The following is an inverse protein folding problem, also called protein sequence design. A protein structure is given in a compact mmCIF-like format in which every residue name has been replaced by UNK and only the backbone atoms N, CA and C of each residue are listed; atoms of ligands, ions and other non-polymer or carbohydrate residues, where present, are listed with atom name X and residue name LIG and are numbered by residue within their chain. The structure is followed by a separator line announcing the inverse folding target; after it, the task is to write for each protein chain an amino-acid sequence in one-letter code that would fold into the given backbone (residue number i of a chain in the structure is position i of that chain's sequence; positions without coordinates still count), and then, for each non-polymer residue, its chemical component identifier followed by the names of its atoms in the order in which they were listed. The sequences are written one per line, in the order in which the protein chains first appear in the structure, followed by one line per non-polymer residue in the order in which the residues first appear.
data_IF_525056229859
#
_entry.id   IF_525056229859
#
_cell.length_a   1.000
_cell.length_b   1.000
_cell.length_c   1.000
_cell.angle_alpha   90.00
_cell.angle_beta   90.00
_cell.angle_gamma   90.00
#
_symmetry.space_group_name_H-M   'P 1'
#
loop_
_entity.id
_entity.type
_entity.pdbx_description
1 polymer ?
#
# COMPACT_ATOMS: atom_id res chain seq x y z
N UNK A 1 15.73 -25.99 7.25
CA UNK A 1 16.06 -26.34 6.39
C UNK A 1 17.04 -25.47 5.62
N UNK A 2 18.50 -25.81 5.30
CA UNK A 2 19.18 -25.01 4.85
C UNK A 2 18.88 -23.79 3.12
N UNK A 3 18.95 -22.65 3.62
CA UNK A 3 18.54 -21.75 2.36
C UNK A 3 19.66 -22.18 1.02
N UNK A 4 19.83 -23.11 0.94
CA UNK A 4 21.29 -23.21 0.10
C UNK A 4 20.20 -23.80 -1.10
N UNK A 5 20.13 -23.13 -2.40
CA UNK A 5 19.66 -23.44 -3.39
C UNK A 5 18.30 -22.99 -4.42
N UNK A 6 18.34 -21.75 -3.35
CA UNK A 6 17.67 -20.48 -4.23
C UNK A 6 18.62 -19.11 -4.62
N UNK A 7 18.88 -19.47 -5.81
CA UNK A 7 20.20 -18.79 -6.40
C UNK A 7 20.02 -18.20 -7.60
N UNK A 8 19.93 -16.57 -8.39
CA UNK A 8 19.92 -16.71 -9.31
C UNK A 8 21.02 -16.63 -10.13
N UNK A 9 21.25 -17.25 -11.24
CA UNK A 9 22.31 -17.52 -12.26
C UNK A 9 22.82 -15.92 -11.91
N UNK A 10 24.33 -16.10 -11.63
CA UNK A 10 25.32 -14.93 -11.34
C UNK A 10 25.97 -14.65 -12.43
N UNK A 11 25.41 -15.47 -13.96
CA UNK A 11 26.09 -15.26 -15.41
C UNK A 11 24.89 -14.60 -15.79
N UNK A 12 24.05 -14.21 -15.36
CA UNK A 12 22.83 -13.71 -15.86
C UNK A 12 22.69 -12.29 -15.85
N UNK A 13 22.17 -11.28 -17.37
CA UNK A 13 22.47 -9.99 -17.09
C UNK A 13 21.83 -9.27 -16.32
N UNK A 14 21.05 -10.09 -15.36
CA UNK A 14 20.75 -8.99 -14.31
C UNK A 14 21.64 -8.75 -13.43
N UNK A 15 21.91 -10.27 -12.82
CA UNK A 15 23.25 -10.53 -11.94
C UNK A 15 24.40 -9.67 -12.31
N UNK A 16 24.86 -9.58 -13.25
CA UNK A 16 25.81 -8.71 -14.36
C UNK A 16 25.60 -7.24 -13.92
N UNK A 17 24.52 -6.64 -13.85
CA UNK A 17 24.54 -4.91 -14.13
C UNK A 17 23.70 -5.05 -12.50
N UNK A 18 23.66 -6.10 -11.39
CA UNK A 18 23.53 -5.46 -9.80
C UNK A 18 25.02 -5.30 -9.48
N UNK A 19 26.31 -6.12 -9.46
CA UNK A 19 27.51 -6.39 -9.32
C UNK A 19 27.79 -5.11 -10.32
N UNK A 20 27.81 -4.87 -11.46
CA UNK A 20 28.48 -3.21 -12.19
C UNK A 20 27.93 -1.98 -11.49
N UNK A 21 26.54 -2.52 -10.80
CA UNK A 21 26.05 -0.88 -10.35
C UNK A 21 26.55 -0.90 -8.85
N UNK A 22 26.65 -1.84 -8.15
CA UNK A 22 27.70 -2.10 -6.54
C UNK A 22 28.77 -1.49 -6.66
N UNK A 23 29.77 -2.07 -7.98
CA UNK A 23 31.11 -1.67 -8.11
C UNK A 23 31.51 0.00 -8.25
N UNK A 24 30.04 0.25 -8.93
CA UNK A 24 29.74 1.93 -9.13
C UNK A 24 29.69 2.78 -8.55
N UNK A 25 29.24 2.53 -6.89
CA UNK A 25 29.01 3.02 -5.61
C UNK A 25 27.20 2.89 -5.88
N UNK A 26 26.42 2.08 -6.23
CA UNK A 26 25.26 2.35 -6.60
C UNK A 26 24.21 1.04 -6.68
N UNK A 27 22.99 1.73 -5.71
CA UNK A 27 22.11 0.42 -5.84
C UNK A 27 22.05 0.08 -7.04
N UNK A 28 20.42 -1.09 -6.75
CA UNK A 28 19.78 -1.50 -8.12
C UNK A 28 17.81 -1.44 -8.04
N UNK A 29 17.62 -0.43 -8.74
CA UNK A 29 16.05 -0.35 -8.81
C UNK A 29 15.30 -1.24 -9.56
N UNK A 30 14.69 -2.36 -8.90
CA UNK A 30 13.88 -3.09 -9.73
C UNK A 30 11.79 -2.91 -9.41
N UNK A 31 11.64 -2.87 -10.58
CA UNK A 31 10.02 -2.90 -10.99
C UNK A 31 9.61 -4.44 -11.55
N UNK A 32 9.12 -5.00 -10.48
CA UNK A 32 8.02 -6.22 -10.83
C UNK A 32 6.57 -6.04 -11.49
N UNK A 33 6.46 -5.77 -12.77
CA UNK A 33 4.90 -5.79 -13.21
C UNK A 33 4.49 -7.22 -13.89
N UNK A 34 3.15 -7.41 -14.01
CA UNK A 34 2.64 -8.47 -15.15
C UNK A 34 1.70 -8.09 -16.24
N UNK A 35 1.69 -8.81 -16.53
CA UNK A 35 1.07 -8.64 -18.28
C UNK A 35 -0.45 -8.99 -17.66
N UNK A 36 -1.38 -7.69 -18.50
CA UNK A 36 -2.49 -8.32 -18.54
C UNK A 36 -3.11 -8.49 -17.30
N UNK A 37 -2.70 -7.74 -16.26
CA UNK A 37 -2.75 -7.23 -14.69
C UNK A 37 -3.76 -8.61 -13.81
N UNK A 38 -3.34 -9.81 -14.56
CA UNK A 38 -4.10 -10.81 -13.93
C UNK A 38 -3.85 -10.72 -12.08
N UNK A 39 -4.24 -11.70 -11.17
CA UNK A 39 -3.73 -11.39 -9.92
C UNK A 39 -3.01 -13.29 -9.99
N UNK A 40 -2.52 -13.39 -8.97
CA UNK A 40 -1.93 -14.60 -8.57
C UNK A 40 -0.16 -15.22 -9.70
N UNK A 41 -0.25 -14.40 -10.29
CA UNK A 41 1.25 -14.62 -11.38
C UNK A 41 2.03 -14.43 -10.60
N UNK A 42 2.89 -14.29 -9.34
CA UNK A 42 3.71 -14.69 -8.67
C UNK A 42 4.71 -13.49 -8.70
N UNK A 43 4.28 -12.48 -8.51
CA UNK A 43 5.22 -10.91 -8.37
C UNK A 43 5.77 -11.35 -7.38
N UNK A 44 5.38 -11.61 -5.98
CA UNK A 44 5.48 -11.47 -4.61
C UNK A 44 6.57 -12.57 -4.88
N UNK A 45 6.21 -13.79 -5.07
CA UNK A 45 7.43 -14.58 -5.62
C UNK A 45 8.73 -14.38 -6.19
N UNK A 46 8.72 -13.89 -6.95
CA UNK A 46 9.99 -13.39 -7.49
C UNK A 46 10.70 -12.78 -6.92
N UNK A 47 9.84 -11.68 -6.33
CA UNK A 47 10.30 -10.56 -5.78
C UNK A 47 11.45 -11.03 -4.23
N UNK A 48 10.97 -11.93 -4.02
CA UNK A 48 11.36 -13.04 -2.76
C UNK A 48 12.45 -13.72 -3.20
N UNK A 49 11.82 -14.21 -4.31
CA UNK A 49 13.53 -15.04 -5.07
C UNK A 49 14.68 -14.15 -4.95
N UNK A 50 14.68 -13.18 -5.93
CA UNK A 50 15.53 -12.26 -5.62
C UNK A 50 16.21 -11.34 -4.76
N UNK A 51 15.46 -11.04 -3.81
CA UNK A 51 15.95 -10.74 -2.31
C UNK A 51 16.56 -11.45 -1.45
N UNK A 52 16.00 -12.75 -1.76
CA UNK A 52 16.45 -14.08 -0.99
C UNK A 52 18.31 -14.75 -1.61
N UNK A 53 18.64 -13.95 -3.22
CA UNK A 53 19.77 -14.23 -3.85
C UNK A 53 20.62 -13.30 -3.76
N UNK A 54 20.34 -12.37 -3.57
CA UNK A 54 20.77 -11.33 -3.06
C UNK A 54 21.17 -10.37 -1.99
N UNK A 55 20.74 -10.93 -0.73
CA UNK A 55 20.64 -10.74 0.15
C UNK A 55 20.51 -11.82 1.26
N UNK A 56 21.52 -13.01 1.98
CA UNK A 56 21.59 -14.20 2.47
C UNK A 56 20.83 -13.64 3.81
N UNK A 57 21.22 -12.50 4.17
CA UNK A 57 20.12 -12.70 5.86
C UNK A 57 18.96 -12.08 5.50
N UNK A 58 18.32 -11.53 3.87
CA UNK A 58 17.53 -11.57 3.78
C UNK A 58 16.09 -11.80 4.60
N UNK A 59 15.12 -11.28 5.58
CA UNK A 59 14.08 -11.76 6.49
C UNK A 59 12.76 -10.74 5.93
N UNK A 60 11.34 -11.68 5.44
CA UNK A 60 10.35 -11.24 5.33
C UNK A 60 9.48 -10.12 5.83
N UNK A 61 10.30 -10.41 7.15
CA UNK A 61 9.15 -9.40 8.49
C UNK A 61 10.08 -8.48 8.07
N UNK A 62 11.13 -8.08 8.26
CA UNK A 62 11.91 -6.38 8.76
C UNK A 62 12.26 -6.11 7.14
N UNK A 63 12.64 -6.70 5.85
CA UNK A 63 12.58 -5.97 4.75
C UNK A 63 11.62 -6.44 3.78
N UNK A 64 10.58 -6.72 4.40
CA UNK A 64 9.60 -6.84 3.48
C UNK A 64 8.35 -5.94 3.56
N UNK A 65 8.11 -4.66 2.88
CA UNK A 65 6.78 -4.04 3.05
C UNK A 65 6.00 -3.60 2.26
N UNK A 66 4.69 -3.25 3.00
CA UNK A 66 3.63 -3.54 2.05
C UNK A 66 3.07 -1.49 2.20
N UNK A 67 3.45 -1.06 2.40
CA UNK A 67 3.38 0.54 2.52
C UNK A 67 4.49 1.06 2.12
N UNK A 68 4.35 2.52 1.70
CA UNK A 68 5.51 3.49 1.48
C UNK A 68 6.34 4.02 2.52
N UNK A 69 5.28 4.20 3.54
CA UNK A 69 5.99 4.59 5.37
C UNK A 69 6.75 3.34 5.88
N UNK A 70 6.11 2.72 5.81
CA UNK A 70 7.29 1.43 6.08
C UNK A 70 8.07 1.30 5.40
N UNK A 71 8.52 1.19 3.90
CA UNK A 71 9.40 0.95 3.02
C UNK A 71 10.61 2.54 3.62
N UNK A 72 9.93 3.31 3.31
CA UNK A 72 10.95 4.82 3.92
C UNK A 72 11.52 4.81 5.50
N UNK A 73 10.96 4.51 6.28
CA UNK A 73 11.14 3.93 7.70
C UNK A 73 11.94 2.69 7.82
N UNK A 74 12.53 1.74 7.12
CA UNK A 74 13.17 0.54 6.95
C UNK A 74 14.45 0.89 6.41
N UNK A 75 14.07 1.84 5.34
CA UNK A 75 15.66 1.70 4.66
C UNK A 75 16.80 2.47 5.69
N UNK A 76 17.01 3.25 6.09
CA UNK A 76 17.92 4.01 6.91
C UNK A 76 18.35 2.85 7.92
N UNK A 77 17.68 1.84 8.55
CA UNK A 77 18.14 0.81 9.69
C UNK A 77 19.13 -0.31 9.01
N UNK A 78 18.78 -0.54 7.59
CA UNK A 78 19.41 -2.14 6.74
C UNK A 78 20.85 -1.64 6.84
N UNK A 79 21.68 -2.81 6.59
CA UNK A 79 23.60 -2.14 6.61
C UNK A 79 23.25 -2.31 4.78
N UNK A 80 24.44 -2.04 4.55
CA UNK A 80 25.00 -1.57 3.00
C UNK A 80 24.59 -3.39 2.26
N UNK A 81 23.92 -3.18 1.16
CA UNK A 81 23.73 -4.89 0.48
C UNK A 81 22.87 -5.06 0.67
N UNK A 82 22.17 -4.99 1.83
CA UNK A 82 20.71 -5.52 1.54
C UNK A 82 19.44 -5.18 0.16
N UNK A 83 18.26 -6.26 0.61
CA UNK A 83 17.58 -6.09 -0.21
C UNK A 83 15.98 -5.68 0.11
N UNK A 84 15.81 -5.03 0.07
CA UNK A 84 13.44 -4.04 0.63
C UNK A 84 13.49 -4.37 -0.39
N UNK A 85 12.38 -4.78 0.18
CA UNK A 85 10.60 -5.01 -1.13
C UNK A 85 9.62 -4.38 -0.47
N UNK A 86 9.34 -3.18 -1.49
CA UNK A 86 7.55 -2.98 -1.28
C UNK A 86 6.71 -3.56 -2.16
N UNK A 87 6.06 -4.84 -1.52
CA UNK A 87 5.01 -5.37 -2.13
C UNK A 87 3.37 -4.66 -2.32
N UNK A 88 2.82 -4.76 -3.86
CA UNK A 88 1.57 -4.23 -3.77
C UNK A 88 1.96 -2.52 -4.01
N UNK A 89 3.26 -2.19 -4.33
CA UNK A 89 3.18 -0.76 -4.32
C UNK A 89 2.00 0.34 -5.19
N UNK A 90 1.12 0.17 -4.66
CA UNK A 90 -0.18 0.41 -5.63
C UNK A 90 -0.83 1.79 -5.12
N UNK A 91 -0.27 2.43 -3.72
CA UNK A 91 -0.33 3.48 -3.39
C UNK A 91 0.80 4.90 -4.06
N UNK A 92 1.65 4.75 -4.40
CA UNK A 92 2.50 4.86 -5.03
C UNK A 92 1.94 5.40 -6.73
N UNK A 93 0.71 5.26 -6.91
CA UNK A 93 -0.25 5.10 -8.07
C UNK A 93 -0.16 6.71 -8.55
N UNK A 94 -0.22 6.91 -10.65
CA UNK A 94 -0.08 7.88 -10.96
C UNK A 94 -1.14 8.67 -10.93
N UNK A 95 -2.34 8.84 -10.68
CA UNK A 95 -3.29 9.20 -10.21
C UNK A 95 -3.25 9.90 -9.51
N UNK A 96 -2.21 9.59 -8.51
CA UNK A 96 -1.59 10.41 -6.90
C UNK A 96 -0.80 10.77 -7.15
N UNK A 97 -0.13 10.99 -8.11
CA UNK A 97 1.50 11.57 -8.73
C UNK A 97 1.81 13.09 -7.91
N UNK A 98 0.14 13.83 -7.71
CA UNK A 98 0.60 14.96 -6.94
C UNK A 98 0.34 15.23 -5.77
N UNK A 99 0.22 13.83 -4.79
CA UNK A 99 0.20 13.84 -3.69
C UNK A 99 1.44 14.17 -3.11
N UNK A 100 1.32 15.22 -1.84
CA UNK A 100 3.05 15.13 -1.59
C UNK A 100 3.61 13.85 -1.28
N UNK A 101 3.43 13.05 -0.68
CA UNK A 101 3.79 11.45 -0.23
C UNK A 101 4.63 10.87 -1.37
N UNK A 102 3.47 11.01 -2.79
CA UNK A 102 4.67 10.57 -3.51
C UNK A 102 5.90 11.21 -4.73
N UNK A 103 5.66 12.45 -4.27
CA UNK A 103 6.93 13.33 -4.41
C UNK A 103 8.00 13.04 -3.25
N UNK A 104 7.75 13.15 -2.29
CA UNK A 104 9.12 12.75 -0.91
C UNK A 104 9.15 11.24 -1.33
N UNK A 105 8.28 10.47 -1.78
CA UNK A 105 8.50 8.78 -2.05
C UNK A 105 10.12 9.07 -3.06
N UNK A 106 9.77 10.00 -4.02
CA UNK A 106 10.80 10.21 -5.15
C UNK A 106 11.95 10.53 -4.88
N UNK A 107 11.89 11.55 -3.77
CA UNK A 107 13.09 12.06 -3.41
C UNK A 107 13.96 10.91 -2.62
N UNK A 108 13.21 10.51 -2.05
CA UNK A 108 14.10 9.56 -0.21
C UNK A 108 14.45 8.10 -1.33
N UNK A 109 13.58 7.68 -2.39
CA UNK A 109 14.04 6.62 -3.17
C UNK A 109 15.25 6.56 -4.35
N UNK A 110 15.14 8.21 -4.41
CA UNK A 110 16.41 8.54 -5.07
C UNK A 110 17.73 8.54 -4.31
N UNK A 111 17.52 9.17 -3.17
CA UNK A 111 18.47 9.40 -1.83
C UNK A 111 19.47 7.79 -1.88
N UNK A 112 18.40 7.11 -1.79
CA UNK A 112 18.11 5.39 -1.17
C UNK A 112 20.14 4.48 -1.97
N UNK A 113 20.04 5.47 -2.74
CA UNK A 113 21.42 4.47 -3.82
C UNK A 113 23.05 4.73 -3.24
N UNK A 114 22.78 6.30 -2.10
CA UNK A 114 24.30 6.16 -1.61
C UNK A 114 24.61 5.03 -0.68
N UNK A 115 23.62 4.11 -0.14
CA UNK A 115 23.49 3.10 0.53
C UNK A 115 24.04 1.92 0.20
N UNK A 116 23.71 1.86 -0.94
CA UNK A 116 23.54 0.77 -2.24
C UNK A 116 22.60 -0.33 -1.28
N UNK A 117 21.87 -0.22 -1.27
CA UNK A 117 20.59 -0.45 -0.62
C UNK A 117 19.30 -1.26 -1.76
N UNK A 118 19.68 -2.88 -2.80
CA UNK A 118 18.92 -2.69 -3.46
C UNK A 118 17.13 -2.71 -3.29
N UNK A 119 16.41 -2.06 -4.14
CA UNK A 119 15.24 -2.54 -3.95
C UNK A 119 14.10 -2.64 -5.12
N UNK A 120 13.03 -3.60 -4.69
CA UNK A 120 12.41 -4.17 -5.78
C UNK A 120 11.01 -3.33 -5.05
N UNK A 121 9.93 -3.07 -6.19
CA UNK A 121 8.82 -2.88 -5.87
C UNK A 121 7.73 -3.68 -7.18
N UNK A 122 6.49 -3.96 -6.59
CA UNK A 122 5.58 -5.05 -7.07
C UNK A 122 4.68 -4.01 -7.58
N UNK A 123 3.78 -4.06 -8.93
CA UNK A 123 3.02 -3.66 -9.37
C UNK A 123 2.22 -4.50 -10.36
N UNK A 124 0.84 -4.13 -10.18
CA UNK A 124 -0.12 -4.99 -10.85
C UNK A 124 0.40 -4.52 -12.99
N UNK A 125 0.82 -3.31 -12.99
CA UNK A 125 0.74 -2.57 -14.30
C UNK A 125 1.95 -1.27 -14.04
N UNK A 126 2.35 -1.16 -15.44
CA UNK A 126 3.35 0.16 -15.10
C UNK A 126 2.65 1.46 -15.27
N UNK A 127 1.42 1.13 -15.62
CA UNK A 127 1.04 2.25 -15.41
C UNK A 127 -0.22 2.68 -14.00
N UNK A 128 0.17 1.74 -13.54
CA UNK A 128 -0.13 2.14 -12.15
C UNK A 128 1.33 2.58 -11.38
N UNK A 129 2.21 3.13 -11.81
CA UNK A 129 3.60 3.56 -10.81
C UNK A 129 3.74 5.47 -11.49
N UNK A 130 4.00 6.06 -10.85
CA UNK A 130 4.40 7.13 -11.33
C UNK A 130 5.44 7.51 -12.56
N UNK A 131 5.34 8.38 -13.31
CA UNK A 131 6.30 8.40 -14.42
C UNK A 131 7.61 8.70 -13.92
N UNK A 132 7.94 9.51 -13.00
CA UNK A 132 9.02 9.73 -12.07
C UNK A 132 9.68 8.45 -11.59
N UNK A 133 9.03 7.92 -10.91
CA UNK A 133 9.67 6.19 -10.28
C UNK A 133 9.75 5.14 -10.94
N UNK A 134 9.10 5.51 -12.19
CA UNK A 134 9.48 4.44 -13.78
C UNK A 134 10.98 4.99 -14.04
N UNK A 135 11.44 6.36 -14.48
CA UNK A 135 12.58 6.79 -14.93
C UNK A 135 13.65 6.64 -14.19
N UNK A 136 13.47 6.59 -12.79
CA UNK A 136 14.31 6.07 -11.28
C UNK A 136 14.12 4.77 -11.17
N UNK A 137 13.84 3.77 -11.85
CA UNK A 137 14.03 2.57 -11.85
C UNK A 137 15.31 2.08 -13.11
N UNK A 138 15.71 1.16 -12.39
CA UNK A 138 17.40 0.58 -13.78
C UNK A 138 16.41 -0.84 -14.44
N UNK A 139 15.62 -1.57 -13.70
CA UNK A 139 15.42 -2.75 -14.42
C UNK A 139 13.59 -3.14 -14.15
N UNK A 140 12.67 -3.21 -15.43
CA UNK A 140 11.85 -3.52 -15.25
C UNK A 140 11.90 -5.10 -15.26
N UNK A 141 10.95 -6.01 -14.91
CA UNK A 141 10.51 -7.50 -14.94
C UNK A 141 9.23 -7.55 -14.95
N UNK A 142 8.43 -8.11 -16.48
CA UNK A 142 7.57 -8.52 -16.38
C UNK A 142 7.42 -9.92 -16.51
N UNK A 143 6.07 -10.36 -15.45
CA UNK A 143 5.73 -11.65 -15.18
C UNK A 143 4.82 -12.02 -16.57
N UNK A 144 5.00 -13.30 -17.20
CA UNK A 144 4.45 -13.42 -18.35
C UNK A 144 4.04 -14.67 -17.76
N UNK A 145 4.12 -15.35 -16.94
CA UNK A 145 3.15 -16.23 -16.54
C UNK A 145 3.96 -17.17 -14.74
N UNK A 146 3.11 -17.86 -14.24
CA UNK A 146 3.95 -17.94 -12.82
C UNK A 146 5.40 -18.68 -13.10
N UNK A 147 6.24 -18.62 -11.99
CA UNK A 147 7.65 -18.95 -12.73
C UNK A 147 8.16 -18.41 -13.73
N UNK A 148 8.17 -17.49 -14.27
CA UNK A 148 8.78 -17.08 -15.69
C UNK A 148 8.50 -15.53 -15.97
N UNK A 149 9.58 -14.78 -16.36
CA UNK A 149 9.81 -13.48 -16.78
C UNK A 149 10.54 -13.04 -17.91
N UNK A 150 10.31 -11.96 -18.30
CA UNK A 150 10.90 -11.31 -19.26
C UNK A 150 11.69 -9.85 -18.32
N UNK A 151 13.26 -9.23 -18.73
CA UNK A 151 13.97 -8.62 -17.94
C UNK A 151 14.10 -7.59 -18.68
N UNK A 152 13.93 -6.57 -18.11
CA UNK A 152 14.00 -5.19 -19.62
C UNK A 152 14.96 -4.39 -18.92
N UNK A 153 16.08 -3.47 -19.03
CA UNK A 153 16.46 -2.42 -18.62
C UNK A 153 15.93 -1.33 -19.28
N UNK A 154 15.67 -0.50 -17.96
CA UNK A 154 15.13 1.11 -18.31
C UNK A 154 16.35 1.95 -18.34
N UNK A 155 16.47 2.52 -19.67
CA UNK A 155 16.74 3.60 -19.79
C UNK A 155 16.33 4.99 -20.05
N UNK A 156 16.22 6.37 -19.20
CA UNK A 156 16.09 7.37 -19.42
C UNK A 156 17.14 7.90 -20.56
N UNK A 157 16.54 8.77 -22.33
CA UNK A 157 17.06 8.75 -23.26
C UNK A 157 16.95 10.81 -22.97
N UNK A 158 17.90 11.40 -22.23
CA UNK A 158 18.24 12.91 -22.02
C UNK A 158 17.80 13.67 -23.32
N UNK A 159 17.98 13.47 -24.68
CA UNK A 159 17.65 14.04 -25.98
C UNK A 159 16.21 13.83 -26.33
N UNK A 160 15.71 12.96 -25.34
CA UNK A 160 13.98 13.26 -25.99
C UNK A 160 13.11 13.01 -24.41
N UNK A 161 13.45 13.81 -24.33
CA UNK A 161 12.34 14.42 -23.01
C UNK A 161 10.81 14.20 -22.89
N UNK A 162 10.36 14.19 -24.01
CA UNK A 162 8.56 14.31 -23.96
C UNK A 162 8.57 12.44 -24.24
N UNK A 163 9.51 11.77 -24.81
CA UNK A 163 9.00 9.85 -24.79
C UNK A 163 9.57 9.47 -23.37
N UNK A 164 8.49 8.60 -22.58
CA UNK A 164 9.00 7.83 -21.14
C UNK A 164 10.26 7.60 -21.70
N UNK A 165 10.84 6.53 -20.36
CA UNK A 165 11.98 5.87 -20.52
C UNK A 165 11.88 4.48 -21.29
N UNK A 166 12.83 4.54 -22.00
CA UNK A 166 12.91 3.38 -23.03
C UNK A 166 13.28 2.02 -22.31
N UNK A 167 12.43 0.85 -23.13
CA UNK A 167 13.01 -0.53 -22.53
C UNK A 167 13.86 -1.27 -23.17
N UNK A 168 14.79 -2.32 -22.98
CA UNK A 168 15.84 -2.79 -23.94
C UNK A 168 15.25 -4.48 -22.98
N UNK A 169 14.97 -5.29 -23.60
CA UNK A 169 14.56 -6.18 -23.48
C UNK A 169 16.35 -7.06 -22.98
N UNK A 170 16.71 -7.79 -22.17
CA UNK A 170 18.00 -8.51 -21.34
C UNK A 170 17.85 -9.79 -21.97
N UNK A 171 16.97 -10.62 -20.93
CA UNK A 171 16.61 -11.97 -21.20
C UNK A 171 15.56 -12.50 -20.24
N UNK A 172 15.45 -13.26 -20.67
CA UNK A 172 14.39 -13.99 -19.69
C UNK A 172 14.71 -14.10 -18.51
N UNK A 173 13.73 -14.40 -17.40
CA UNK A 173 14.31 -14.93 -16.41
C UNK A 173 13.17 -16.43 -15.77
N UNK A 174 13.66 -17.30 -14.56
CA UNK A 174 12.60 -18.29 -14.12
C UNK A 174 13.02 -18.18 -12.53
N UNK A 175 12.44 -18.78 -11.75
CA UNK A 175 12.66 -18.87 -10.53
C UNK A 175 11.21 -19.98 -10.35
N UNK A 176 11.80 -20.59 -8.59
CA UNK A 176 10.62 -21.56 -8.11
C UNK A 176 9.84 -21.32 -7.35
N UNK A 177 8.85 -22.17 -7.27
CA UNK A 177 7.46 -21.82 -6.37
C UNK A 177 8.33 -22.17 -5.00
N UNK A 178 8.23 -20.52 -4.24
CA UNK A 178 8.01 -20.04 -3.00
C UNK A 178 7.23 -19.87 -1.63
N UNK A 179 6.19 -20.80 -2.63
CA UNK A 179 4.86 -20.78 -1.25
C UNK A 179 4.76 -21.12 -0.20
N UNK A 180 5.63 -21.95 -0.08
CA UNK A 180 6.07 -22.57 1.65
C UNK A 180 7.59 -22.61 2.12
N UNK A 181 7.99 -20.90 1.65
CA UNK A 181 9.29 -20.85 2.03
C UNK A 181 8.80 -19.85 2.89
N UNK A 182 9.85 -19.56 4.10
CA UNK A 182 9.63 -19.19 5.53
C UNK A 182 9.31 -17.76 5.31
N UNK A 183 9.87 -16.66 4.67
CA UNK A 183 10.34 -16.05 4.20
C UNK A 183 8.87 -15.18 3.27
N UNK A 184 9.03 -16.05 2.45
CA UNK A 184 7.52 -15.42 1.69
C UNK A 184 6.40 -15.77 2.70
N UNK A 185 6.33 -16.60 3.15
CA UNK A 185 5.23 -16.53 4.21
C UNK A 185 4.99 -15.14 4.83
N UNK A 186 6.44 -15.41 5.63
CA UNK A 186 6.22 -13.49 6.71
C UNK A 186 5.64 -12.73 6.06
N UNK A 187 5.94 -12.50 4.79
CA UNK A 187 5.96 -11.01 3.58
C UNK A 187 3.95 -11.33 3.39
N UNK A 188 3.99 -12.58 3.49
CA UNK A 188 2.63 -12.71 2.53
C UNK A 188 1.44 -12.43 3.93
N UNK A 189 2.16 -12.71 4.87
CA UNK A 189 0.95 -12.97 6.73
C UNK A 189 0.75 -11.18 7.02
N UNK A 190 2.43 -10.45 6.43
CA UNK A 190 1.85 -8.67 6.49
C UNK A 190 0.75 -7.94 5.37
N UNK A 191 0.83 -8.67 4.67
CA UNK A 191 -0.24 -8.43 3.13
C UNK A 191 -1.48 -8.59 3.82
N UNK A 192 -1.92 -9.77 4.48
CA UNK A 192 -3.12 -10.26 4.92
C UNK A 192 -3.41 -9.40 5.93
N UNK A 193 -2.62 -9.44 7.00
CA UNK A 193 -2.63 -8.01 8.33
C UNK A 193 -3.23 -7.05 7.60
N UNK A 194 -2.85 -6.47 6.47
CA UNK A 194 -3.05 -4.99 5.84
C UNK A 194 -4.58 -4.89 5.65
N UNK A 195 -4.58 -5.75 4.59
CA UNK A 195 -6.03 -6.16 3.78
C UNK A 195 -7.50 -6.03 4.87
N UNK A 196 -7.00 -7.08 5.79
CA UNK A 196 -7.95 -6.84 7.39
C UNK A 196 -8.13 -5.82 7.82
N UNK A 197 -7.08 -5.17 8.29
CA UNK A 197 -6.98 -3.71 8.35
C UNK A 197 -7.55 -2.88 7.86
N UNK A 198 -7.63 -2.72 6.44
CA UNK A 198 -8.54 -1.97 5.79
C UNK A 198 -9.89 -1.95 5.48
N UNK A 199 -10.39 -3.66 5.65
CA UNK A 199 -11.57 -3.69 5.66
C UNK A 199 -12.37 -3.69 6.98
N UNK A 200 -11.33 -3.45 8.33
CA UNK A 200 -11.85 -3.01 9.36
C UNK A 200 -12.00 -1.18 9.55
N UNK A 201 -11.10 -0.38 8.60
CA UNK A 201 -11.74 0.92 8.22
C UNK A 201 -12.16 1.67 7.63
N UNK A 202 -12.74 0.60 6.48
CA UNK A 202 -13.73 0.77 5.32
C UNK A 202 -15.08 1.23 6.41
N UNK A 203 -15.53 -0.33 7.31
CA UNK A 203 -16.24 -0.39 8.14
C UNK A 203 -16.63 0.47 8.64
N UNK A 204 -15.78 0.88 9.90
CA UNK A 204 -15.84 2.21 10.48
C UNK A 204 -16.67 3.54 9.65
N UNK A 205 -15.26 3.54 8.59
CA UNK A 205 -15.83 5.01 7.74
C UNK A 205 -17.61 4.89 7.05
N UNK A 206 -18.05 3.30 6.82
CA UNK A 206 -18.87 3.22 6.64
C UNK A 206 -20.24 3.71 7.51
N UNK A 207 -20.22 3.38 8.81
CA UNK A 207 -20.64 3.55 9.85
C UNK A 207 -20.37 4.65 10.56
N UNK A 208 -19.47 5.66 10.28
CA UNK A 208 -19.24 7.13 10.68
C UNK A 208 -20.04 8.18 9.59
N UNK A 209 -20.16 7.77 8.08
CA UNK A 209 -20.82 8.24 6.99
C UNK A 209 -22.62 8.28 7.26
N UNK A 210 -22.78 6.68 7.73
CA UNK A 210 -24.33 6.54 8.34
C UNK A 210 -24.65 7.52 9.34
N UNK A 211 -24.12 7.54 10.41
CA UNK A 211 -24.59 8.40 11.00
C UNK A 211 -24.10 9.77 10.89
N UNK A 212 -23.22 10.13 10.04
CA UNK A 212 -23.44 11.97 9.60
C UNK A 212 -24.27 12.26 8.88
N UNK A 213 -24.62 11.02 7.55
CA UNK A 213 -26.02 11.55 6.37
C UNK A 213 -27.22 10.96 7.46
N UNK A 214 -27.23 11.31 8.88
CA UNK A 214 -28.88 11.02 9.18
C UNK A 214 -28.99 11.79 9.84
N UNK A 215 -28.25 13.36 10.17
CA UNK A 215 -29.24 14.27 11.03
C UNK A 215 -28.52 13.76 12.54
N UNK A 216 -29.17 14.39 13.65
CA UNK A 216 -28.54 13.88 14.83
C UNK A 216 -28.78 12.60 15.34
N UNK A 217 -28.11 11.98 15.74
CA UNK A 217 -28.05 10.79 16.30
C UNK A 217 -29.52 10.36 16.90
N UNK A 218 -30.01 9.36 16.86
CA UNK A 218 -31.40 9.09 18.18
C UNK A 218 -30.80 9.31 19.07
N UNK A 219 -29.91 9.56 20.13
CA UNK A 219 -29.39 10.08 21.45
C UNK A 219 -29.25 11.25 21.62
N UNK A 220 -28.72 12.42 20.34
CA UNK A 220 -28.80 13.85 20.45
C UNK A 220 -30.03 14.43 20.01
N UNK A 221 -31.16 13.41 19.41
CA UNK A 221 -32.55 14.52 19.04
C UNK A 221 -33.02 13.65 19.97
N UNK A 222 -32.71 12.69 20.75
CA UNK A 222 -33.42 12.67 22.18
C UNK A 222 -33.43 13.75 23.46
N UNK A 223 -31.65 13.83 23.69
CA UNK A 223 -31.00 15.35 24.10
C UNK A 223 -32.01 16.54 23.55
N UNK A 224 -31.91 16.41 22.18
CA UNK A 224 -32.57 17.91 22.10
C UNK A 224 -34.17 17.70 22.52
N UNK A 225 -35.04 16.74 22.08
CA UNK A 225 -36.06 16.43 22.46
C UNK A 225 -36.25 17.03 23.98
N UNK A 226 -35.44 16.54 25.04
CA UNK A 226 -35.85 16.96 26.56
C UNK A 226 -35.11 18.46 26.47
N UNK A 227 -34.36 18.63 26.14
CA UNK A 227 -33.86 19.92 26.21
C UNK A 227 -34.74 21.08 25.78
N UNK A 228 -35.69 21.29 24.61
CA UNK A 228 -37.07 21.61 24.69
C UNK A 228 -37.76 21.60 25.13
N UNK A 229 -38.13 20.38 25.63
CA UNK A 229 -39.52 20.60 26.49
C UNK A 229 -39.19 21.03 28.05
N UNK A 230 -37.76 20.72 28.49
CA UNK A 230 -37.61 21.79 29.32
C UNK A 230 -37.43 23.49 29.46
N UNK A 231 -37.94 23.87 28.16
CA UNK A 231 -37.73 25.71 27.34
C UNK A 231 -39.90 25.49 27.88
N UNK A 232 -40.42 24.55 28.17
CA UNK A 232 -41.51 24.74 28.26
C UNK A 232 -42.48 24.88 27.02
N UNK A 233 -41.96 23.94 25.91
CA UNK A 233 -42.12 23.66 24.30
C UNK A 233 -43.32 22.50 24.48
N UNK A 234 -44.36 22.50 24.04
CA UNK A 234 -45.10 20.90 23.52
C UNK A 234 -44.64 19.76 22.88
N UNK A 235 -45.24 19.22 23.21
CA UNK A 235 -44.76 17.48 22.53
C UNK A 235 -44.95 18.05 20.41
N UNK A 236 -45.83 18.25 20.66
CA UNK A 236 -46.80 18.41 19.26
C UNK A 236 -45.51 20.01 18.87
N UNK A 237 -45.06 20.81 19.15
CA UNK A 237 -44.12 21.67 18.56
C UNK A 237 -42.50 20.94 18.85
N UNK A 238 -42.29 19.98 19.33
CA UNK A 238 -40.82 19.31 19.69
C UNK A 238 -41.15 18.48 18.51
N UNK A 239 -42.38 17.83 18.36
CA UNK A 239 -42.46 16.69 17.04
C UNK A 239 -42.41 17.78 15.81
N UNK A 240 -42.60 19.07 15.54
CA UNK A 240 -42.77 19.36 13.86
C UNK A 240 -41.00 20.36 13.91
N UNK A 241 -40.11 19.86 15.25
CA UNK A 241 -38.34 20.64 14.43
C UNK A 241 -38.20 19.70 13.08
N UNK A 242 -37.48 20.07 12.96
CA UNK A 242 -36.84 20.20 11.70
C UNK A 242 -35.59 19.03 11.91
N UNK A 243 -35.12 19.18 13.65
CA UNK A 243 -33.81 18.45 13.91
C UNK A 243 -34.35 16.98 14.33
N UNK A 244 -35.52 17.29 14.26
CA UNK A 244 -35.93 15.94 15.35
C UNK A 244 -37.02 14.85 14.30
N UNK A 245 -36.56 13.73 13.75
CA UNK A 245 -37.32 13.16 12.80
C UNK A 245 -38.34 12.10 13.69
N UNK A 246 -38.71 12.34 14.48
CA UNK A 246 -39.34 11.24 15.29
C UNK A 246 -40.86 12.12 15.42
N UNK A 247 -42.21 11.04 15.63
CA UNK A 247 -43.76 11.39 15.86
C UNK A 247 -43.78 11.31 17.00
N UNK A 248 -44.75 12.50 17.30
CA UNK A 248 -45.00 12.97 18.62
C UNK A 248 -45.22 12.05 19.73
N UNK A 249 -46.04 10.55 19.08
CA UNK A 249 -45.72 9.16 20.31
C UNK A 249 -44.46 9.36 20.55
N UNK A 250 -43.30 9.24 20.15
CA UNK A 250 -41.71 8.87 20.39
C UNK A 250 -41.58 10.25 21.09
N UNK A 251 -41.28 11.26 20.78
CA UNK A 251 -41.51 12.21 22.26
C UNK A 251 -41.83 12.30 23.31
N UNK A 252 -43.15 11.67 22.83
CA UNK A 252 -44.31 11.76 24.57
C UNK A 252 -43.39 10.35 25.18
N UNK A 253 -42.70 9.38 24.56
CA UNK A 253 -42.41 8.40 25.12
C UNK A 253 -40.75 8.71 25.64
N UNK A 254 -40.12 9.83 25.46
CA UNK A 254 -38.94 9.27 25.20
C UNK A 254 -38.41 11.08 25.85
N UNK A 255 -39.40 11.53 26.70
CA UNK A 255 -39.30 12.82 27.22
C UNK A 255 -39.94 13.19 28.60
N UNK A 256 -39.48 13.79 29.56
CA UNK A 256 -40.54 14.15 30.97
C UNK A 256 -40.42 15.40 31.39
N UNK A 257 -42.05 16.32 31.77
CA UNK A 257 -41.82 16.81 32.02
C UNK A 257 -41.53 17.74 33.68
N UNK A 258 -41.02 19.27 33.42
CA UNK A 258 -40.25 19.00 34.81
C UNK A 258 -41.35 18.97 36.32
N UNK A 259 -42.83 19.39 36.01
CA UNK A 259 -43.88 18.67 37.18
C UNK A 259 -43.55 17.66 36.92
N UNK A 260 -43.46 16.49 36.27
CA UNK A 260 -43.28 15.20 36.68
C UNK A 260 -42.40 14.44 37.35
N UNK A 261 -40.91 15.54 37.13
CA UNK A 261 -39.68 14.85 37.62
C UNK A 261 -40.00 15.12 39.05
N UNK A 262 -40.87 16.39 39.72
CA UNK A 262 -40.89 16.55 41.11
C UNK A 262 -41.57 16.21 42.06
N UNK A 263 -42.53 14.38 41.53
CA UNK A 263 -43.25 13.93 42.36
C UNK A 263 -42.97 12.47 42.25
N UNK A 264 -41.37 12.29 42.04
CA UNK A 264 -41.19 11.32 42.49
C UNK A 264 -39.89 10.78 44.05
#
# INVERSE_FOLDING_TARGET
MSKTGIALDPNCGLAELRASRHRSGRDLKVVITQRDSETGGGKTTLAVFLALSWDRSWDGEEQGTVSANEFLSTYPQLPQHSCLIMDEAEELDARRSQKRENVEFSKDWMMMRTRQIDSILTLPTTSALDKRLLELADVRINVTRRGKGRVYRIKVDDHQTHRGPTQWFMHEIEWPDLSQNKEFLKLDKQKQDKIEQRGKEARQDDEEEEEEQDGLTKKEQKALAQALRDTGMTMREIAKNPNIEYTYGWVRDHTVSQDEAQTV
#
